data_IF_586948147964
#
_entry.id   IF_586948147964
#
_cell.length_a   1.000
_cell.length_b   1.000
_cell.length_c   1.000
_cell.angle_alpha   90.00
_cell.angle_beta   90.00
_cell.angle_gamma   90.00
#
_symmetry.space_group_name_H-M   'P 1'
#
loop_
_entity.id
_entity.type
_entity.pdbx_description
1 polymer ?
#
# COMPACT_ATOMS: atom_id res chain seq x y z
N UNK A 1 14.37 4.34 -7.52
CA UNK A 1 13.74 3.73 -6.51
C UNK A 1 13.20 2.90 -7.05
N UNK A 2 13.11 1.63 -6.56
CA UNK A 2 12.72 0.06 -7.29
C UNK A 2 11.00 0.47 -7.72
N UNK A 3 10.43 -0.25 -8.62
CA UNK A 3 9.43 -0.22 -9.45
C UNK A 3 8.18 -0.08 -8.86
N UNK A 4 8.59 -1.35 -7.94
CA UNK A 4 7.65 -1.80 -6.63
C UNK A 4 7.45 -0.89 -5.60
N UNK A 5 8.50 -0.25 -5.34
CA UNK A 5 8.45 1.16 -4.29
C UNK A 5 7.38 2.41 -4.64
N UNK A 6 7.81 2.27 -6.13
CA UNK A 6 6.98 3.62 -6.31
C UNK A 6 5.50 3.38 -6.65
N UNK A 7 5.73 2.08 -7.05
CA UNK A 7 3.83 1.43 -6.99
C UNK A 7 3.11 1.39 -5.29
N UNK A 8 4.11 1.25 -4.84
CA UNK A 8 3.68 1.05 -3.00
C UNK A 8 3.94 2.54 -2.75
N UNK A 9 3.90 3.71 -2.74
CA UNK A 9 3.68 4.95 -2.88
C UNK A 9 2.74 5.49 -3.36
N UNK A 10 2.47 5.47 -4.67
CA UNK A 10 1.12 5.61 -5.31
C UNK A 10 -0.16 4.88 -4.35
N UNK A 11 0.06 3.63 -4.27
CA UNK A 11 -1.10 3.06 -3.48
C UNK A 11 -1.44 3.01 -2.13
N UNK A 12 -0.66 4.21 -1.83
CA UNK A 12 -0.73 4.70 -0.07
C UNK A 12 -1.08 6.13 -0.27
N UNK A 13 -0.77 6.68 -1.14
CA UNK A 13 -0.88 8.11 -1.65
C UNK A 13 -2.94 7.81 -1.78
N UNK A 14 -3.06 6.96 -2.58
CA UNK A 14 -4.53 6.87 -2.67
C UNK A 14 -5.19 6.43 -1.48
N UNK A 15 -4.94 5.15 -0.87
CA UNK A 15 -5.56 4.96 0.76
C UNK A 15 -5.95 6.58 1.47
N UNK A 16 -4.63 7.16 1.66
CA UNK A 16 -4.90 7.97 2.55
C UNK A 16 -6.11 9.02 1.72
N UNK A 17 -6.15 8.93 0.21
CA UNK A 17 -7.30 9.85 -0.23
C UNK A 17 -8.34 9.54 0.03
N UNK A 18 -8.14 7.87 0.26
CA UNK A 18 -9.87 7.89 0.44
C UNK A 18 -10.38 7.50 1.66
N UNK A 19 -9.20 7.25 2.52
CA UNK A 19 -9.34 7.30 3.56
C UNK A 19 -10.36 8.58 4.49
N UNK A 20 -9.56 9.57 3.97
CA UNK A 20 -10.08 11.19 3.98
C UNK A 20 -11.26 11.28 3.47
N UNK A 21 -11.92 10.92 2.37
CA UNK A 21 -13.23 10.56 1.96
C UNK A 21 -14.14 9.95 3.16
N UNK A 22 -13.56 8.83 3.11
CA UNK A 22 -13.94 8.11 3.85
C UNK A 22 -14.97 8.46 5.46
N UNK A 23 -13.48 9.78 6.34
CA UNK A 23 -14.09 11.05 7.15
C UNK A 23 -15.30 11.56 7.12
N UNK A 24 -14.56 12.22 6.01
CA UNK A 24 -15.64 13.33 5.39
C UNK A 24 -17.45 12.72 5.14
N UNK A 25 -17.49 11.37 4.30
CA UNK A 25 -18.82 10.96 4.58
C UNK A 25 -19.50 10.57 6.04
N UNK A 26 -18.36 9.62 6.95
CA UNK A 26 -19.14 9.77 8.25
C UNK A 26 -19.83 10.95 8.64
N UNK A 27 -19.28 12.50 8.81
CA UNK A 27 -19.19 13.76 8.96
C UNK A 27 -20.77 13.94 8.78
N UNK A 28 -20.79 13.73 7.21
CA UNK A 28 -21.83 13.89 6.34
C UNK A 28 -23.49 13.04 6.72
N UNK A 29 -23.04 11.66 7.37
CA UNK A 29 -24.00 10.88 7.31
C UNK A 29 -24.35 9.70 6.27
N UNK A 30 -23.02 9.76 5.03
CA UNK A 30 -23.12 9.10 3.74
C UNK A 30 -22.55 7.89 3.86
N UNK A 31 -23.17 7.02 4.61
CA UNK A 31 -22.58 5.99 5.23
C UNK A 31 -21.73 4.75 4.64
N UNK A 32 -22.79 4.23 3.44
CA UNK A 32 -22.75 4.10 1.95
C UNK A 32 -21.40 4.49 1.43
N UNK A 33 -21.31 5.28 0.80
CA UNK A 33 -19.92 6.45 0.43
C UNK A 33 -18.76 6.00 1.17
N UNK A 34 -18.67 5.78 2.63
CA UNK A 34 -18.23 6.15 3.78
C UNK A 34 -17.41 4.17 3.82
N UNK A 35 -18.38 3.97 3.79
CA UNK A 35 -17.74 2.11 3.38
C UNK A 35 -17.62 1.82 2.18
N UNK A 36 -17.70 2.32 1.23
CA UNK A 36 -16.83 1.97 -0.20
C UNK A 36 -15.84 2.82 0.04
N UNK A 37 -15.57 3.42 0.14
CA UNK A 37 -14.15 4.37 0.19
C UNK A 37 -12.76 3.58 1.42
N UNK A 38 -13.52 3.11 2.68
CA UNK A 38 -13.06 2.26 3.60
C UNK A 38 -12.61 1.07 2.58
N UNK A 39 -13.11 0.26 2.85
CA UNK A 39 -13.03 -1.13 1.46
C UNK A 39 -12.07 -0.69 0.35
N UNK A 40 -11.80 0.77 -0.30
CA UNK A 40 -11.30 0.94 -1.38
C UNK A 40 -9.72 1.34 -1.03
N UNK A 41 -10.17 2.24 0.27
CA UNK A 41 -8.34 2.45 1.51
C UNK A 41 -8.01 0.98 1.81
N UNK A 42 -8.70 0.06 2.28
CA UNK A 42 -7.83 -1.27 2.75
C UNK A 42 -6.85 -1.78 1.50
N UNK A 43 -8.12 -1.78 0.32
CA UNK A 43 -7.41 -2.79 -0.79
C UNK A 43 -5.92 -2.38 -1.17
N UNK A 44 -5.90 -0.70 -1.41
CA UNK A 44 -4.52 0.15 -1.82
C UNK A 44 -3.56 -0.30 -0.30
N UNK A 45 -3.85 -0.53 0.67
CA UNK A 45 -2.94 -0.56 1.81
C UNK A 45 -2.75 -1.83 1.46
N UNK A 46 -3.28 -2.96 1.26
CA UNK A 46 -2.72 -4.66 1.23
C UNK A 46 -1.89 -4.63 -0.75
N UNK A 47 -2.20 -3.38 -1.29
CA UNK A 47 -1.35 -3.61 -2.35
C UNK A 47 -0.25 -3.27 -1.69
N UNK A 48 0.20 -2.34 -1.63
CA UNK A 48 1.39 -1.28 -1.06
C UNK A 48 2.13 -2.25 0.27
N UNK A 49 1.41 -2.63 1.23
CA UNK A 49 2.24 -3.76 1.77
C UNK A 49 2.92 -5.11 0.88
N UNK A 50 2.15 -5.18 0.05
CA UNK A 50 3.02 -6.62 -0.95
C UNK A 50 3.97 -6.30 -1.90
N UNK A 51 3.62 -4.73 -2.31
CA UNK A 51 5.09 -4.68 -2.75
C UNK A 51 6.13 -4.69 -2.43
N UNK A 52 6.13 -3.34 -1.08
CA UNK A 52 7.29 -3.63 -0.24
C UNK A 52 7.42 -4.86 0.12
N UNK A 53 6.86 -5.95 0.61
CA UNK A 53 6.98 -7.42 0.87
C UNK A 53 7.99 -7.82 0.38
N UNK A 54 7.60 -8.20 -1.49
CA UNK A 54 8.58 -8.39 -2.15
C UNK A 54 9.41 -7.77 -2.71
N UNK A 55 9.85 -6.52 -2.35
CA UNK A 55 10.70 -5.85 -2.35
C UNK A 55 11.75 -6.28 -1.49
N UNK A 56 11.33 -6.53 -0.42
CA UNK A 56 12.39 -6.87 0.93
C UNK A 56 12.56 -8.51 0.45
N UNK A 57 12.28 -9.11 0.30
CA UNK A 57 12.78 -10.44 -0.20
C UNK A 57 13.23 -10.66 -1.60
N UNK A 58 13.49 -9.82 -2.31
CA UNK A 58 14.27 -9.57 -3.42
C UNK A 58 15.25 -9.23 -2.56
N UNK A 59 15.60 -8.30 -1.77
CA UNK A 59 16.69 -8.02 -1.49
C UNK A 59 17.81 -8.54 -0.55
N UNK A 60 17.02 -9.80 0.21
CA UNK A 60 17.30 -11.18 1.35
C UNK A 60 17.95 -11.67 0.22
N UNK A 61 17.44 -12.01 -0.63
CA UNK A 61 18.07 -12.57 -1.93
C UNK A 61 19.07 -12.55 -2.65
N UNK A 62 19.45 -11.51 -2.72
CA UNK A 62 20.80 -10.70 -3.26
C UNK A 62 21.69 -10.67 -1.96
N UNK A 63 21.54 -10.12 -0.92
CA UNK A 63 22.41 -10.27 0.35
C UNK A 63 22.92 -11.91 0.19
N UNK A 64 22.09 -12.86 -0.03
CA UNK A 64 22.19 -14.09 0.79
C UNK A 64 23.09 -14.84 -0.64
N UNK A 65 22.84 -14.38 -2.30
CA UNK A 65 23.69 -14.40 -2.81
C UNK A 65 25.14 -14.09 -3.06
N UNK A 66 24.57 -12.69 -2.52
CA UNK A 66 26.43 -12.17 -2.20
C UNK A 66 27.43 -12.55 -1.55
N UNK A 67 26.72 -13.36 -0.08
CA UNK A 67 27.28 -13.58 1.03
C UNK A 67 28.00 -15.03 0.61
N UNK A 68 27.62 -15.76 -0.50
CA UNK A 68 27.94 -17.12 -1.18
C UNK A 68 29.38 -16.97 -1.72
N UNK A 69 30.02 -15.77 -1.99
CA UNK A 69 30.55 -15.32 -2.93
C UNK A 69 31.93 -14.96 -2.35
N UNK A 70 32.18 -15.21 -1.05
CA UNK A 70 33.58 -15.27 -0.33
C UNK A 70 33.54 -16.86 0.26
#
# INVERSE_FOLDING_TARGET
>A
MSVGLEEASRQLEQAIHDARVTFDCIALGDLERAHTNAITARASVDAAENAIRVELERRKEEETAGGAAT
#
